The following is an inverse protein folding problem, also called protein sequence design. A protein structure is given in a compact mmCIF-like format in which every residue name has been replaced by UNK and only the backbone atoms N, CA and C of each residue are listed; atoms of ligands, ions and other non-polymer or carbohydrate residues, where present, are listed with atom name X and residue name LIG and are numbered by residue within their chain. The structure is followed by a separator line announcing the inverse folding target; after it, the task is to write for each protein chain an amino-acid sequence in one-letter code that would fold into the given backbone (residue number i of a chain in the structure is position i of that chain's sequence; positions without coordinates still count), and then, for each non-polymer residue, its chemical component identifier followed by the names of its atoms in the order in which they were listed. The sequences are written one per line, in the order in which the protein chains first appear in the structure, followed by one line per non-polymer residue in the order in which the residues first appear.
data_IF_959315298429
#
_entry.id   IF_959315298429
#
_cell.length_a   1.000
_cell.length_b   1.000
_cell.length_c   1.000
_cell.angle_alpha   90.00
_cell.angle_beta   90.00
_cell.angle_gamma   90.00
#
_symmetry.space_group_name_H-M   'P 1'
#
loop_
_entity.id
_entity.type
_entity.pdbx_description
1 polymer ?
#
# COMPACT_ATOMS: atom_id res chain seq x y z
N UNK A 1 2.59 2.06 -27.96
CA UNK A 1 2.64 2.88 -26.97
C UNK A 1 0.88 3.85 -27.05
N UNK A 2 -0.08 3.48 -27.31
CA UNK A 2 -1.35 4.16 -27.26
C UNK A 2 -2.62 3.50 -26.10
N UNK A 3 -1.98 3.05 -25.27
CA UNK A 3 -3.45 2.24 -23.92
C UNK A 3 -3.11 3.47 -22.86
N UNK A 4 -1.80 4.67 -22.43
CA UNK A 4 -2.25 5.28 -20.90
C UNK A 4 -3.08 6.22 -21.29
N UNK A 5 -2.79 6.84 -22.68
CA UNK A 5 -3.66 8.20 -22.92
C UNK A 5 -5.18 7.89 -22.55
N UNK A 6 -5.53 7.21 -22.82
CA UNK A 6 -7.20 7.05 -23.16
C UNK A 6 -7.89 6.50 -21.51
N UNK A 7 -7.10 5.86 -20.98
CA UNK A 7 -7.05 5.80 -18.91
C UNK A 7 -7.15 6.75 -17.87
N UNK A 8 -5.57 7.89 -18.80
CA UNK A 8 -6.12 9.14 -18.41
C UNK A 8 -6.91 10.23 -18.74
N UNK A 9 -7.43 9.72 -20.03
CA UNK A 9 -8.77 10.55 -20.08
C UNK A 9 -10.21 10.26 -19.35
N UNK A 10 -10.40 8.94 -19.22
CA UNK A 10 -11.36 8.01 -18.81
C UNK A 10 -11.84 8.86 -17.09
N UNK A 11 -10.55 8.54 -16.38
CA UNK A 11 -10.21 9.30 -15.37
C UNK A 11 -10.36 10.34 -14.75
N UNK A 12 -10.07 11.41 -15.76
CA UNK A 12 -9.73 12.89 -15.72
C UNK A 12 -11.09 13.22 -15.98
N UNK A 13 -12.05 12.31 -16.94
CA UNK A 13 -13.69 13.26 -17.58
C UNK A 13 -14.42 12.72 -16.42
N UNK A 14 -14.43 11.34 -15.70
CA UNK A 14 -14.67 11.34 -14.00
C UNK A 14 -14.91 11.72 -13.33
N UNK A 15 -13.69 12.76 -13.26
CA UNK A 15 -13.57 13.52 -12.12
C UNK A 15 -14.13 15.18 -12.30
N UNK A 16 -14.58 15.71 -13.10
CA UNK A 16 -15.19 16.66 -13.78
C UNK A 16 -16.30 16.83 -14.35
N UNK A 17 -17.43 16.23 -13.24
CA UNK A 17 -19.07 16.57 -13.59
C UNK A 17 -19.60 16.71 -12.17
N UNK A 18 -19.47 17.00 -11.02
CA UNK A 18 -19.72 17.49 -9.45
C UNK A 18 -19.26 18.73 -9.20
N UNK A 19 -19.82 19.63 -8.90
CA UNK A 19 -19.39 20.81 -8.45
C UNK A 19 -19.39 21.75 -10.00
N UNK A 20 -20.21 22.56 -10.18
CA UNK A 20 -20.32 24.18 -9.98
C UNK A 20 -22.04 23.97 -9.27
N UNK A 21 -22.12 23.69 -7.81
CA UNK A 21 -23.58 24.54 -7.34
C UNK A 21 -23.26 24.65 -5.88
N UNK A 22 -21.83 25.02 -5.48
CA UNK A 22 -21.39 25.46 -3.91
C UNK A 22 -21.19 26.52 -3.53
N UNK A 23 -20.86 28.18 -4.73
CA UNK A 23 -20.31 29.01 -4.56
C UNK A 23 -21.23 29.89 -4.54
N UNK A 24 -22.63 30.02 -4.34
CA UNK A 24 -23.66 31.02 -4.05
C UNK A 24 -24.58 30.74 -2.58
N UNK A 25 -24.14 29.43 -2.19
CA UNK A 25 -25.48 29.35 -0.81
C UNK A 25 -24.39 28.97 0.40
N UNK A 26 -23.95 29.75 1.13
CA UNK A 26 -23.42 29.51 2.45
C UNK A 26 -24.65 28.70 3.01
N UNK A 27 -23.49 27.61 4.25
CA UNK A 27 -24.34 27.16 5.30
C UNK A 27 -24.58 25.99 4.96
N UNK A 28 -24.64 25.21 6.40
CA UNK A 28 -24.58 24.01 6.18
C UNK A 28 -26.36 23.35 5.93
N UNK A 29 -27.43 24.43 5.25
CA UNK A 29 -28.61 24.06 4.85
C UNK A 29 -29.37 23.77 3.96
N UNK A 30 -28.19 23.24 3.27
CA UNK A 30 -28.26 22.75 1.73
C UNK A 30 -28.23 21.11 1.50
N UNK A 31 -27.58 20.49 2.81
CA UNK A 31 -28.10 18.98 2.95
C UNK A 31 -29.60 19.33 4.05
N UNK A 32 -29.73 19.74 4.62
CA UNK A 32 -30.88 20.04 5.21
C UNK A 32 -31.95 20.01 4.39
N UNK A 33 -32.26 20.51 3.20
CA UNK A 33 -33.19 20.61 2.12
C UNK A 33 -33.28 19.24 1.13
N UNK A 34 -32.42 18.55 1.21
CA UNK A 34 -32.49 16.80 0.97
C UNK A 34 -33.46 16.06 2.11
N UNK A 35 -33.25 16.90 3.44
CA UNK A 35 -33.91 15.86 4.48
C UNK A 35 -35.25 15.82 4.89
N UNK A 36 -35.85 16.85 3.93
CA UNK A 36 -37.28 17.44 4.33
C UNK A 36 -38.24 17.23 3.64
N UNK A 37 -37.91 16.10 2.34
CA UNK A 37 -38.79 15.77 1.73
C UNK A 37 -39.76 14.59 2.52
N UNK A 38 -40.40 14.50 2.96
CA UNK A 38 -41.19 13.49 3.92
C UNK A 38 -41.80 12.65 3.14
N UNK A 39 -41.37 12.17 2.12
CA UNK A 39 -42.46 11.44 0.99
C UNK A 39 -41.72 10.28 1.02
N UNK A 40 -40.59 9.77 1.59
CA UNK A 40 -39.85 8.27 1.91
C UNK A 40 -38.83 8.21 3.14
N UNK A 41 -39.63 7.48 3.94
CA UNK A 41 -38.72 7.35 5.66
C UNK A 41 -37.71 6.35 5.35
N UNK A 42 -37.04 5.58 4.05
CA UNK A 42 -36.00 5.27 3.77
C UNK A 42 -35.09 5.91 3.03
N UNK A 43 -35.25 7.30 2.88
CA UNK A 43 -34.29 8.29 2.23
C UNK A 43 -33.54 9.56 3.17
N UNK A 44 -33.80 9.31 4.26
CA UNK A 44 -32.90 10.34 4.97
C UNK A 44 -31.59 9.37 5.48
N UNK A 45 -30.43 9.89 4.32
CA UNK A 45 -29.00 9.47 4.69
C UNK A 45 -28.62 10.36 6.08
N UNK A 46 -27.82 9.40 7.15
CA UNK A 46 -27.06 10.22 8.07
C UNK A 46 -25.99 11.51 7.55
N UNK A 47 -26.12 12.31 8.28
CA UNK A 47 -24.75 13.43 7.71
C UNK A 47 -23.35 12.74 7.86
N UNK A 48 -23.33 11.66 8.50
CA UNK A 48 -21.69 10.67 8.46
C UNK A 48 -21.80 9.25 8.64
N UNK A 49 -21.07 8.93 7.36
CA UNK A 49 -21.34 7.62 7.00
C UNK A 49 -20.15 7.12 7.77
N UNK A 50 -20.59 6.04 9.08
CA UNK A 50 -19.26 5.39 9.99
C UNK A 50 -19.11 3.78 9.48
N UNK A 51 -17.77 3.10 8.51
CA UNK A 51 -16.95 2.18 8.25
C UNK A 51 -16.70 1.68 9.24
N UNK A 52 -16.87 0.16 9.65
CA UNK A 52 -15.83 -0.12 10.73
C UNK A 52 -15.29 -1.17 10.08
N UNK A 53 -15.58 -1.39 8.55
CA UNK A 53 -14.57 -2.41 8.09
C UNK A 53 -12.62 -1.46 8.38
N UNK A 54 -11.95 -2.84 8.38
CA UNK A 54 -10.66 -2.40 9.25
C UNK A 54 -10.22 -2.18 8.07
N UNK A 55 -10.23 -2.95 6.77
CA UNK A 55 -9.17 -2.91 5.42
C UNK A 55 -9.74 -1.69 4.85
N UNK A 56 -10.83 -1.01 5.02
CA UNK A 56 -11.34 0.29 3.85
C UNK A 56 -10.69 1.12 3.75
N UNK A 57 -9.64 1.71 4.37
CA UNK A 57 -8.53 2.81 4.17
C UNK A 57 -7.50 2.00 3.23
N UNK A 58 -7.17 0.82 3.65
CA UNK A 58 -5.91 0.26 3.23
C UNK A 58 -6.35 0.13 1.36
N UNK A 59 -7.69 -0.09 1.36
CA UNK A 59 -8.02 -0.46 -0.28
C UNK A 59 -8.07 0.41 -0.75
N UNK A 60 -8.30 1.97 -0.33
CA UNK A 60 -8.06 3.36 -0.79
C UNK A 60 -6.68 3.66 -0.21
N UNK A 61 -5.86 3.24 -0.34
CA UNK A 61 -4.39 3.91 -0.35
C UNK A 61 -4.44 4.85 0.97
N UNK A 62 -5.35 4.94 1.72
CA UNK A 62 -5.55 6.03 2.51
C UNK A 62 -4.91 5.79 3.91
N UNK A 63 -4.62 4.77 4.44
CA UNK A 63 -4.45 4.31 5.35
C UNK A 63 -3.01 4.55 5.76
N UNK A 64 -2.66 4.66 6.90
CA UNK A 64 -1.38 5.37 7.42
C UNK A 64 -0.40 3.94 7.30
N UNK A 65 0.74 3.69 6.83
CA UNK A 65 1.64 3.07 6.46
C UNK A 65 2.14 2.97 7.84
N UNK A 66 3.01 2.22 8.77
CA UNK A 66 4.27 2.38 9.37
C UNK A 66 5.09 2.47 8.91
N UNK A 67 5.92 4.04 8.98
CA UNK A 67 6.99 4.44 7.91
C UNK A 67 8.20 4.16 8.83
N UNK A 68 8.64 3.81 10.67
CA UNK A 68 9.15 3.08 11.20
C UNK A 68 10.11 4.54 11.47
N UNK A 69 11.30 3.91 12.12
CA UNK A 69 12.34 5.46 12.75
C UNK A 69 13.23 5.83 11.42
N UNK A 70 12.85 6.63 10.67
CA UNK A 70 13.89 7.62 10.00
C UNK A 70 12.98 8.57 9.20
N UNK A 71 13.62 9.75 8.77
CA UNK A 71 12.94 10.86 7.80
C UNK A 71 12.47 10.12 6.77
N UNK A 72 11.59 10.33 6.24
CA UNK A 72 10.66 10.04 4.90
C UNK A 72 11.69 10.82 3.81
N UNK A 73 12.38 11.20 3.97
CA UNK A 73 13.41 11.07 2.85
C UNK A 73 14.09 10.24 2.29
N UNK A 74 14.31 10.03 0.46
CA UNK A 74 14.76 9.05 0.13
C UNK A 74 16.31 8.12 0.61
N UNK A 75 17.24 9.58 0.83
CA UNK A 75 18.35 9.28 1.44
C UNK A 75 18.60 8.64 2.94
N UNK A 76 17.18 8.77 3.41
CA UNK A 76 17.50 8.06 5.35
C UNK A 76 16.29 6.96 5.26
N UNK A 77 17.05 6.31 4.91
CA UNK A 77 16.36 4.47 5.10
C UNK A 77 15.47 4.05 6.41
N UNK A 78 14.51 3.80 6.94
CA UNK A 78 14.42 3.28 8.35
C UNK A 78 15.11 2.46 8.79
N UNK A 79 15.83 2.70 9.95
CA UNK A 79 17.07 1.98 10.82
C UNK A 79 16.41 0.63 10.95
N UNK A 80 14.78 0.10 11.17
CA UNK A 80 14.60 -0.94 11.47
C UNK A 80 13.88 -2.01 10.03
N UNK A 81 14.33 -2.88 9.86
CA UNK A 81 14.19 -3.94 9.21
C UNK A 81 12.58 -4.52 9.35
N UNK A 82 11.67 -4.41 8.50
CA UNK A 82 11.70 -3.96 6.84
C UNK A 82 12.17 -2.27 6.68
N UNK A 83 13.10 -1.77 5.92
CA UNK A 83 12.88 -0.68 5.70
C UNK A 83 12.07 0.23 4.93
N UNK A 84 10.92 -0.25 4.69
CA UNK A 84 9.85 0.40 3.38
C UNK A 84 8.69 -0.06 4.42
N UNK A 85 7.60 0.92 3.93
CA UNK A 85 6.24 0.82 4.74
C UNK A 85 5.42 -0.12 3.72
N UNK A 86 4.96 -0.99 4.25
CA UNK A 86 3.34 -1.48 4.14
C UNK A 86 2.58 -1.90 4.94
N UNK A 87 1.53 -2.32 4.32
CA UNK A 87 0.36 -3.04 4.69
C UNK A 87 0.33 -4.75 5.40
N UNK A 88 0.83 -5.25 4.12
CA UNK A 88 0.84 -6.85 4.22
C UNK A 88 2.06 -6.76 3.60
N UNK A 89 3.31 -7.88 4.33
CA UNK A 89 4.11 -8.52 3.64
C UNK A 89 4.27 -10.15 3.80
N UNK A 90 4.98 -10.41 2.89
CA UNK A 90 5.17 -11.73 2.64
C UNK A 90 6.44 -12.24 3.63
N UNK A 91 6.19 -13.65 3.97
CA UNK A 91 7.34 -14.22 4.99
C UNK A 91 7.35 -15.48 4.44
N UNK A 92 8.49 -15.69 4.06
CA UNK A 92 9.29 -17.03 3.51
C UNK A 92 9.76 -17.74 4.89
N UNK A 93 9.61 -18.68 5.00
CA UNK A 93 10.34 -19.79 6.30
C UNK A 93 10.89 -20.72 6.00
N UNK A 94 11.80 -21.45 6.09
CA UNK A 94 12.14 -22.64 5.90
C UNK A 94 12.77 -23.10 6.92
N UNK A 95 12.37 -24.48 6.96
CA UNK A 95 13.31 -25.38 8.11
C UNK A 95 13.48 -26.59 7.52
N UNK A 96 14.45 -27.18 7.89
CA UNK A 96 15.01 -28.50 7.13
C UNK A 96 14.20 -29.64 6.29
N UNK A 97 12.80 -29.92 7.29
CA UNK A 97 11.37 -30.82 6.51
C UNK A 97 10.82 -29.79 6.58
N UNK A 98 10.40 -28.85 6.48
CA UNK A 98 9.05 -27.52 6.02
C UNK A 98 9.51 -26.40 5.43
N UNK A 99 8.16 -25.59 5.15
CA UNK A 99 8.69 -24.54 4.18
C UNK A 99 6.53 -24.17 4.95
N UNK A 100 7.02 -22.32 5.22
CA UNK A 100 5.83 -21.63 5.49
C UNK A 100 6.21 -20.35 4.54
N UNK A 101 4.73 -20.37 4.04
CA UNK A 101 4.59 -18.87 3.53
C UNK A 101 3.78 -18.44 4.69
N UNK A 102 3.25 -17.07 4.58
CA UNK A 102 2.55 -16.33 5.48
C UNK A 102 2.73 -15.22 4.86
N UNK A 103 1.72 -14.31 5.09
CA UNK A 103 1.10 -12.85 4.97
C UNK A 103 0.73 -12.64 6.20
N UNK A 104 1.64 -11.43 6.44
CA UNK A 104 1.93 -10.95 7.99
C UNK A 104 1.21 -9.26 7.74
N UNK A 105 0.51 -8.81 8.70
CA UNK A 105 -0.24 -7.56 8.50
C UNK A 105 0.65 -6.48 9.81
N UNK A 106 0.92 -5.44 9.38
CA UNK A 106 1.82 -4.24 10.07
C UNK A 106 1.44 -4.60 11.15
N UNK A 107 0.22 -4.98 11.92
CA UNK A 107 0.20 -5.11 13.04
C UNK A 107 0.34 -6.42 13.92
N UNK A 108 1.04 -7.49 13.06
CA UNK A 108 1.67 -8.64 13.22
C UNK A 108 0.83 -9.54 13.77
N UNK A 109 -0.52 -9.23 12.81
CA UNK A 109 -1.51 -10.52 12.76
C UNK A 109 -0.84 -10.85 11.74
N UNK A 110 -0.95 -12.82 11.47
CA UNK A 110 -0.86 -13.45 10.26
C UNK A 110 -2.31 -13.74 10.16
N UNK A 111 -2.75 -12.87 8.66
CA UNK A 111 -3.78 -12.96 7.97
C UNK A 111 -3.80 -14.66 6.95
N UNK A 112 -2.99 -14.90 6.20
CA UNK A 112 -2.64 -15.91 5.63
C UNK A 112 -1.67 -16.80 6.01
N UNK A 113 -2.10 -18.20 5.86
CA UNK A 113 -0.51 -18.98 6.13
C UNK A 113 -0.78 -20.16 5.45
N UNK A 114 0.08 -20.51 4.80
CA UNK A 114 0.16 -21.69 4.09
C UNK A 114 1.56 -22.88 4.51
N UNK A 115 1.08 -23.94 5.07
CA UNK A 115 1.98 -24.92 5.20
C UNK A 115 2.41 -26.05 4.34
N UNK A 116 3.96 -26.50 4.53
CA UNK A 116 3.87 -28.12 3.95
C UNK A 116 3.54 -29.16 5.09
N UNK A 117 2.90 -28.31 6.21
CA UNK A 117 2.70 -29.29 7.28
C UNK A 117 1.24 -29.50 7.32
N UNK A 118 0.01 -28.72 6.77
CA UNK A 118 -1.09 -29.22 6.07
C UNK A 118 -1.43 -30.43 5.02
N UNK A 119 -2.21 -31.54 5.69
CA UNK A 119 -2.36 -32.68 5.01
C UNK A 119 -2.35 -32.92 3.31
N UNK A 120 -3.18 -31.60 3.08
CA UNK A 120 -3.52 -31.55 1.52
C UNK A 120 -2.23 -31.20 0.65
N UNK A 121 -1.20 -30.55 0.96
CA UNK A 121 -0.51 -30.11 0.60
C UNK A 121 0.63 -30.86 0.21
N UNK A 122 0.87 -31.83 1.82
CA UNK A 122 1.95 -32.47 1.84
C UNK A 122 1.44 -33.79 1.06
N UNK A 123 0.53 -34.01 0.84
CA UNK A 123 0.30 -35.39 0.13
C UNK A 123 0.48 -35.27 -1.29
N UNK A 124 1.12 -34.06 -1.51
CA UNK A 124 1.27 -33.46 -3.40
C UNK A 124 2.56 -33.43 -3.58
N UNK A 125 3.36 -33.61 -2.45
CA UNK A 125 4.72 -33.10 -2.59
C UNK A 125 5.74 -34.09 -1.92
N UNK A 126 6.93 -34.68 -2.53
CA UNK A 126 7.78 -35.59 -2.15
C UNK A 126 8.68 -35.20 -0.80
N UNK A 127 8.86 -34.04 -1.08
CA UNK A 127 9.93 -32.94 0.04
C UNK A 127 9.35 -31.88 0.30
N UNK A 128 9.34 -31.58 1.69
CA UNK A 128 8.64 -29.98 2.27
C UNK A 128 9.69 -28.53 1.89
N UNK A 129 11.28 -28.98 1.70
CA UNK A 129 11.80 -28.34 1.62
C UNK A 129 12.76 -28.00 0.42
N UNK A 130 12.23 -28.72 -0.69
CA UNK A 130 12.61 -28.56 -2.14
C UNK A 130 11.98 -27.23 -2.76
N UNK A 131 12.94 -26.90 -4.01
CA UNK A 131 12.07 -25.93 -4.87
C UNK A 131 10.96 -25.73 -5.53
N UNK A 132 10.77 -26.95 -6.04
CA UNK A 132 9.50 -27.70 -6.50
C UNK A 132 8.69 -27.24 -5.51
N UNK A 133 8.72 -27.41 -4.43
CA UNK A 133 7.79 -27.53 -3.08
C UNK A 133 7.80 -26.15 -2.62
N UNK A 134 8.73 -25.03 -2.72
CA UNK A 134 8.53 -23.62 -2.90
C UNK A 134 7.69 -23.09 -4.02
N UNK A 135 7.31 -23.40 -4.97
CA UNK A 135 7.11 -22.67 -6.43
C UNK A 135 5.39 -23.48 -5.91
N UNK A 136 5.18 -24.64 -5.62
CA UNK A 136 3.82 -25.25 -5.34
C UNK A 136 3.28 -24.60 -4.44
N UNK A 137 4.04 -24.16 -3.15
CA UNK A 137 3.45 -23.29 -2.12
C UNK A 137 3.28 -21.91 -2.22
N UNK A 138 3.89 -21.43 -3.41
CA UNK A 138 3.77 -20.02 -3.30
C UNK A 138 2.38 -19.88 -4.21
N UNK A 139 2.43 -21.03 -5.43
CA UNK A 139 0.39 -21.17 -5.98
C UNK A 139 -0.29 -20.94 -5.14
N UNK A 140 -0.32 -21.84 -3.76
CA UNK A 140 -1.27 -22.17 -2.74
C UNK A 140 -1.61 -21.14 -2.25
N UNK A 141 -0.56 -20.44 -2.17
CA UNK A 141 -0.69 -19.12 -1.35
C UNK A 141 -1.09 -17.88 -2.36
N UNK A 142 -0.63 -17.44 -2.96
CA UNK A 142 -1.46 -16.38 -4.34
C UNK A 142 -3.07 -16.48 -4.26
N UNK A 143 -3.62 -18.03 -4.24
CA UNK A 143 -4.77 -18.41 -4.74
C UNK A 143 -5.68 -18.10 -3.41
N UNK A 144 -4.84 -18.64 -2.34
CA UNK A 144 -5.50 -18.01 -0.88
C UNK A 144 -5.87 -16.51 -0.60
N UNK A 145 -4.77 -16.16 -1.15
CA UNK A 145 -4.47 -14.16 -1.24
C UNK A 145 -5.71 -13.88 -1.87
N UNK A 146 -6.17 -14.54 -2.96
CA UNK A 146 -6.66 -13.50 -4.01
C UNK A 146 -8.28 -14.31 -3.70
N UNK A 147 -8.47 -15.54 -3.55
CA UNK A 147 -9.89 -15.74 -2.61
C UNK A 147 -10.02 -15.01 -1.67
N UNK A 148 -9.07 -14.53 -0.60
CA UNK A 148 -9.14 -13.82 0.44
C UNK A 148 -9.73 -11.59 0.47
N UNK A 149 -9.79 -11.76 -1.20
CA UNK A 149 -9.25 -10.38 -1.90
C UNK A 149 -8.21 -9.73 -1.47
N UNK A 150 -7.02 -10.16 -1.21
CA UNK A 150 -5.79 -9.66 -1.42
C UNK A 150 -4.96 -9.74 -2.75
N UNK A 151 -4.92 -8.80 -3.39
CA UNK A 151 -4.30 -9.11 -4.84
C UNK A 151 -2.54 -8.45 -4.56
N UNK A 152 -2.45 -7.55 -3.93
CA UNK A 152 -1.03 -7.40 -2.86
C UNK A 152 -0.23 -7.27 -2.28
N UNK A 153 0.69 -6.84 -2.06
CA UNK A 153 1.87 -7.26 -0.40
C UNK A 153 2.74 -6.89 -1.43
N UNK A 154 4.10 -6.72 0.07
CA UNK A 154 5.21 -6.42 0.42
C UNK A 154 6.29 -7.38 0.26
N UNK A 155 7.05 -7.59 -1.00
CA UNK A 155 8.28 -8.32 -0.79
C UNK A 155 9.60 -8.06 0.08
N UNK A 156 9.44 -8.23 1.23
CA UNK A 156 10.52 -8.03 1.99
C UNK A 156 11.85 -8.52 1.70
N UNK A 157 12.17 -9.63 1.16
CA UNK A 157 13.43 -10.23 1.23
C UNK A 157 14.45 -9.71 -0.10
N UNK A 158 15.43 -8.90 0.58
CA UNK A 158 16.63 -8.54 -0.35
C UNK A 158 16.70 -9.28 -1.86
N UNK A 159 17.00 -8.45 -3.01
CA UNK A 159 17.20 -8.99 -4.18
C UNK A 159 18.66 -10.07 -3.96
N UNK A 160 19.45 -9.69 -3.35
CA UNK A 160 20.91 -10.67 -3.10
C UNK A 160 20.54 -11.98 -2.36
N UNK A 161 19.68 -12.30 -1.55
CA UNK A 161 19.32 -13.21 -0.62
C UNK A 161 18.49 -13.92 -1.78
N UNK A 162 17.52 -13.15 -2.35
CA UNK A 162 16.45 -13.85 -3.48
C UNK A 162 17.52 -14.49 -4.36
N UNK A 163 18.06 -13.98 -5.45
CA UNK A 163 18.99 -14.50 -6.40
C UNK A 163 19.83 -15.39 -6.30
N UNK A 164 20.59 -15.26 -5.15
CA UNK A 164 21.46 -16.14 -4.07
C UNK A 164 20.75 -17.81 -4.22
N UNK A 165 19.32 -17.84 -4.41
CA UNK A 165 18.65 -18.96 -4.04
C UNK A 165 17.32 -19.31 -4.50
N UNK A 166 17.91 -20.23 -5.50
CA UNK A 166 17.18 -20.59 -6.41
C UNK A 166 15.19 -21.42 -5.92
N UNK A 167 15.38 -21.80 -4.72
CA UNK A 167 13.92 -21.75 -4.19
C UNK A 167 13.41 -20.57 -3.60
N UNK A 168 13.94 -19.52 -3.64
CA UNK A 168 13.06 -18.43 -3.10
C UNK A 168 12.60 -17.82 -4.54
N UNK A 169 13.76 -17.75 -5.52
CA UNK A 169 13.39 -17.32 -6.86
C UNK A 169 12.12 -18.13 -7.05
N UNK A 170 12.04 -19.13 -7.23
CA UNK A 170 10.68 -20.03 -7.75
C UNK A 170 9.52 -19.81 -6.54
N UNK A 171 10.12 -19.63 -5.14
CA UNK A 171 8.58 -19.03 -4.63
C UNK A 171 8.50 -17.66 -5.62
N UNK A 172 9.20 -17.06 -5.76
CA UNK A 172 8.95 -15.51 -6.51
C UNK A 172 7.72 -15.55 -7.82
N UNK A 173 8.93 -16.60 -8.29
CA UNK A 173 8.17 -16.53 -9.61
C UNK A 173 6.73 -17.28 -10.05
N UNK A 174 6.44 -18.31 -8.82
CA UNK A 174 5.23 -18.57 -8.89
C UNK A 174 4.28 -17.23 -8.48
N UNK A 175 4.40 -16.44 -7.28
CA UNK A 175 3.45 -15.09 -7.16
C UNK A 175 3.50 -14.65 -7.84
N UNK A 176 4.23 -14.09 -9.08
CA UNK A 176 4.42 -12.67 -10.46
C UNK A 176 3.53 -14.10 -11.28
N UNK A 177 3.86 -15.26 -11.39
CA UNK A 177 3.37 -15.97 -12.69
C UNK A 177 1.59 -16.43 -12.39
N UNK A 178 1.04 -16.44 -11.30
CA UNK A 178 -0.12 -16.16 -10.82
C UNK A 178 -0.89 -14.56 -10.87
N UNK A 179 -0.28 -13.94 -11.02
CA UNK A 179 -1.02 -12.59 -10.97
C UNK A 179 -0.80 -11.37 -9.90
N UNK A 180 -0.06 -11.95 -8.67
CA UNK A 180 0.19 -11.50 -7.58
C UNK A 180 1.24 -10.32 -8.04
N UNK A 181 0.54 -8.71 -7.34
CA UNK A 181 1.72 -7.75 -7.36
C UNK A 181 2.57 -7.66 -6.15
N UNK A 182 3.48 -7.66 -6.22
CA UNK A 182 4.93 -8.34 -4.90
C UNK A 182 5.50 -6.20 -4.55
N UNK A 183 4.21 -5.32 -5.27
CA UNK A 183 4.76 -4.01 -4.36
C UNK A 183 3.20 -3.18 -3.80
N UNK A 184 2.62 -3.00 -2.84
CA UNK A 184 1.36 -2.28 -2.49
C UNK A 184 1.73 -0.54 -3.24
N UNK A 185 0.27 -0.23 -3.34
CA UNK A 185 0.31 1.17 -3.93
C UNK A 185 0.85 2.36 -2.84
N UNK A 186 1.38 3.08 -3.18
CA UNK A 186 2.09 4.50 -2.31
C UNK A 186 0.67 4.84 -1.60
N UNK A 187 1.27 5.32 0.18
CA UNK A 187 0.06 5.69 0.49
C UNK A 187 -0.48 7.44 -0.15
N UNK A 188 -1.38 7.79 -0.11
CA UNK A 188 -2.15 8.88 -0.46
C UNK A 188 -1.79 9.67 0.32
N UNK A 189 -1.18 10.96 0.38
CA UNK A 189 -0.94 11.84 1.69
C UNK A 189 -1.60 13.07 1.21
N UNK A 190 -2.82 13.61 1.98
CA UNK A 190 -3.01 14.31 1.76
C UNK A 190 -2.36 15.84 2.33
N UNK A 191 -1.46 15.19 2.88
CA UNK A 191 -0.38 16.60 2.94
C UNK A 191 0.48 17.01 1.81
N UNK A 192 0.37 15.73 1.21
CA UNK A 192 1.45 16.07 -0.41
C UNK A 192 0.45 16.38 -1.42
N UNK A 193 -0.78 16.79 -1.43
CA UNK A 193 -2.31 16.92 -2.13
C UNK A 193 -1.61 18.64 -2.51
N UNK A 194 -1.55 19.01 -3.03
CA UNK A 194 -1.04 19.81 -3.44
C UNK A 194 -2.41 20.11 -4.79
N UNK A 195 -3.83 21.16 -4.43
CA UNK A 195 -4.30 21.29 -5.50
C UNK A 195 -4.27 21.88 -6.62
N UNK A 196 -4.14 21.09 -8.05
CA UNK A 196 -3.34 21.55 -8.90
C UNK A 196 -3.33 23.53 -9.26
N UNK A 197 -3.67 24.47 -8.93
CA UNK A 197 -4.57 25.38 -8.58
C UNK A 197 -3.78 26.07 -7.62
N UNK A 198 -3.54 25.71 -6.23
CA UNK A 198 -2.88 26.43 -5.25
C UNK A 198 -1.43 26.02 -5.35
N UNK A 199 -0.40 27.01 -5.99
CA UNK A 199 0.82 26.88 -5.49
C UNK A 199 1.09 27.53 -3.99
N UNK A 200 1.89 26.73 -3.08
CA UNK A 200 2.39 27.11 -1.94
C UNK A 200 2.93 28.74 -1.71
N UNK A 201 2.25 30.13 -1.44
CA UNK A 201 3.11 31.00 -1.47
C UNK A 201 3.59 31.45 0.23
N UNK A 202 4.49 30.76 0.05
CA UNK A 202 5.61 30.82 1.26
C UNK A 202 6.51 30.51 0.60
N UNK A 203 7.85 31.24 1.48
CA UNK A 203 9.16 30.79 1.12
C UNK A 203 9.81 29.01 1.23
N UNK A 204 9.96 29.10 0.14
CA UNK A 204 11.01 27.79 -0.27
C UNK A 204 11.58 27.40 0.69
N UNK A 205 11.48 26.19 1.24
CA UNK A 205 12.76 25.74 2.09
C UNK A 205 14.15 25.80 1.65
N UNK A 206 14.71 26.54 2.52
CA UNK A 206 16.46 26.32 2.47
C UNK A 206 16.85 25.01 1.91
N UNK A 207 17.19 25.28 0.59
CA UNK A 207 18.54 24.00 0.19
C UNK A 207 19.47 23.87 0.98
N UNK A 208 20.22 22.19 0.59
CA UNK A 208 20.99 22.38 1.01
C UNK A 208 22.61 23.14 1.06
N UNK A 209 22.43 23.63 0.10
CA UNK A 209 23.03 25.23 -0.24
C UNK A 209 22.88 25.85 0.87
N UNK A 210 21.74 26.56 0.73
CA UNK A 210 21.67 27.90 1.88
C UNK A 210 22.39 27.58 2.71
N UNK A 211 22.81 26.54 3.79
CA UNK A 211 23.14 25.76 5.07
C UNK A 211 24.64 26.19 4.65
N UNK A 212 25.08 26.06 3.84
CA UNK A 212 26.82 26.25 3.49
C UNK A 212 26.99 27.74 3.64
N UNK A 213 26.34 28.47 3.02
CA UNK A 213 26.60 29.71 2.65
C UNK A 213 25.96 30.81 4.68
N UNK A 214 25.50 29.93 4.80
CA UNK A 214 25.36 30.50 6.31
C UNK A 214 26.23 30.21 7.73
N UNK A 215 27.11 29.32 7.17
CA UNK A 215 28.45 29.03 7.56
C UNK A 215 29.10 29.80 7.58
N UNK A 216 29.53 30.54 5.97
CA UNK A 216 30.74 31.09 5.78
C UNK A 216 30.53 32.71 6.35
N UNK A 217 29.19 32.97 6.47
CA UNK A 217 29.35 34.29 7.19
C UNK A 217 29.44 34.53 8.64
N UNK A 218 29.68 33.48 9.45
CA UNK A 218 30.04 33.77 11.01
C UNK A 218 31.65 33.57 11.08
N UNK A 219 32.31 33.47 10.01
CA UNK A 219 33.33 33.43 10.20
C UNK A 219 34.88 34.32 9.96
N UNK A 220 33.91 35.79 9.31
CA UNK A 220 35.13 36.90 8.81
C UNK A 220 34.39 38.02 9.74
N UNK A 221 33.71 37.86 11.15
CA UNK A 221 33.94 38.70 12.30
C UNK A 221 34.48 38.34 13.49
N UNK A 222 36.56 38.59 13.32
CA UNK A 222 37.26 38.69 14.06
C UNK A 222 38.36 40.31 13.58
#
# INVERSE_FOLDING_TARGET
MFTTKLLQEVLKKSTIRVIPAIKAHGGLSSLDECLNNKSNQNATPLRTFLNKNPRNLERMALAHKDEGWGNRTPETAATNWPAFPHYHRIILERTGKHTYATLLHYHGRRVIEVSTREWSIQQQIYKGNDVCTCYNVGRVFVERCIRSGISCAAWTIPNNITDGSQSITAFREALTSSGFVLKEPDQISFRSYQPPHMKREGPEAPTSKDFFSYSAARFHSD
#
